data_IF_066545626785
#
_entry.id   IF_066545626785
#
_cell.length_a   1.000
_cell.length_b   1.000
_cell.length_c   1.000
_cell.angle_alpha   90.00
_cell.angle_beta   90.00
_cell.angle_gamma   90.00
#
_symmetry.space_group_name_H-M   'P 1'
#
loop_
_entity.id
_entity.type
_entity.pdbx_description
1 polymer ?
#
# COMPACT_ATOMS: atom_id res chain seq x y z
N UNK A 1 1.28 3.45 4.21
CA UNK A 1 0.92 4.90 4.36
C UNK A 1 -0.53 4.53 4.65
N UNK A 2 -1.49 5.51 5.83
CA UNK A 2 -2.91 5.66 5.76
C UNK A 2 -3.29 6.68 6.47
N UNK A 3 -4.19 6.90 5.79
CA UNK A 3 -5.11 8.42 6.30
C UNK A 3 -6.58 8.17 6.31
N UNK A 4 -7.25 9.35 6.73
CA UNK A 4 -8.50 9.78 7.37
C UNK A 4 -9.34 10.61 7.29
N UNK A 5 -10.16 10.88 7.06
CA UNK A 5 -11.36 11.91 7.61
C UNK A 5 -12.91 11.21 7.76
N UNK A 6 -13.58 12.38 8.25
CA UNK A 6 -15.21 11.47 8.40
C UNK A 6 -15.62 10.95 7.23
N UNK A 7 -15.63 11.31 5.94
CA UNK A 7 -16.32 10.31 4.94
C UNK A 7 -15.35 9.74 4.02
N UNK A 8 -13.98 9.75 3.82
CA UNK A 8 -13.04 8.71 3.06
C UNK A 8 -11.78 8.32 3.92
N UNK A 9 -11.47 7.13 3.68
CA UNK A 9 -9.98 6.46 3.96
C UNK A 9 -9.53 6.08 2.98
N UNK A 10 -8.00 6.25 2.87
CA UNK A 10 -6.69 5.71 1.80
C UNK A 10 -5.88 5.31 2.48
N UNK A 11 -5.41 3.87 1.77
CA UNK A 11 -4.48 3.12 2.27
C UNK A 11 -3.38 2.83 1.22
N UNK A 12 -2.18 3.36 0.77
CA UNK A 12 -1.33 3.69 -0.09
C UNK A 12 -0.48 3.06 0.37
N UNK A 13 0.44 1.99 -0.61
CA UNK A 13 1.58 1.40 -1.03
C UNK A 13 2.27 1.70 -1.82
N UNK A 14 2.99 2.29 -2.33
CA UNK A 14 4.10 2.31 -3.04
C UNK A 14 5.64 1.91 -3.06
N UNK A 15 6.20 1.31 -4.04
CA UNK A 15 7.22 0.60 -3.76
C UNK A 15 8.13 0.65 -5.64
N UNK A 16 9.03 1.10 -5.56
CA UNK A 16 10.13 0.51 -6.66
C UNK A 16 10.41 -1.09 -6.51
N UNK A 17 9.56 -1.59 -6.10
CA UNK A 17 10.23 -3.65 -5.91
C UNK A 17 11.37 -3.50 -4.87
N UNK A 18 12.88 -3.72 -5.22
CA UNK A 18 13.77 -3.70 -4.41
C UNK A 18 14.51 -1.76 -4.01
N UNK A 19 14.88 -2.27 -2.65
CA UNK A 19 15.79 -0.57 -2.58
C UNK A 19 15.72 0.82 -3.58
N UNK A 20 16.92 0.29 -3.85
CA UNK A 20 16.69 1.33 -4.76
C UNK A 20 16.82 1.22 -6.43
N UNK A 21 15.82 0.56 -6.44
CA UNK A 21 15.40 0.08 -7.71
C UNK A 21 16.51 -0.82 -8.63
N UNK A 22 16.26 -0.36 -10.01
CA UNK A 22 17.05 -1.18 -11.19
C UNK A 22 18.42 -0.22 -10.59
N UNK A 23 18.81 0.87 -9.83
CA UNK A 23 19.93 1.30 -9.70
C UNK A 23 20.08 2.47 -11.01
N UNK A 24 19.12 2.55 -11.80
CA UNK A 24 19.53 3.31 -13.05
C UNK A 24 18.46 4.97 -12.56
N UNK A 25 18.97 5.91 -12.68
CA UNK A 25 18.24 7.52 -12.33
C UNK A 25 17.98 7.96 -13.73
N UNK A 26 16.92 8.25 -13.92
CA UNK A 26 16.29 9.52 -14.86
C UNK A 26 17.07 10.95 -15.16
N UNK A 27 17.88 10.79 -15.73
CA UNK A 27 18.59 12.08 -16.00
C UNK A 27 18.29 13.20 -15.07
N UNK A 28 18.67 14.22 -14.57
CA UNK A 28 18.16 15.52 -13.88
C UNK A 28 16.61 15.33 -13.82
N UNK A 29 16.26 14.27 -13.21
CA UNK A 29 15.33 14.13 -12.38
C UNK A 29 15.40 13.58 -10.98
N UNK A 30 16.29 12.77 -10.80
CA UNK A 30 16.58 12.43 -9.92
C UNK A 30 15.48 11.04 -9.30
N UNK A 31 15.05 10.66 -10.01
CA UNK A 31 14.10 9.52 -10.28
C UNK A 31 15.09 8.00 -10.66
N UNK A 32 14.58 7.53 -9.66
CA UNK A 32 15.19 5.70 -9.81
C UNK A 32 14.10 5.22 -10.73
N UNK A 33 14.20 4.19 -11.75
CA UNK A 33 13.20 3.97 -12.27
C UNK A 33 13.01 1.71 -11.77
N UNK A 34 11.69 1.73 -11.68
CA UNK A 34 11.32 0.43 -10.77
C UNK A 34 11.82 -0.75 -11.71
N UNK A 35 12.37 -1.74 -10.72
CA UNK A 35 12.64 -3.05 -11.10
C UNK A 35 12.37 -3.97 -11.12
N UNK A 36 10.39 -3.89 -10.84
CA UNK A 36 9.02 -4.71 -10.71
C UNK A 36 9.29 -5.43 -11.77
N UNK A 37 9.42 -5.48 -13.09
CA UNK A 37 9.62 -6.47 -14.49
C UNK A 37 10.14 -7.59 -13.91
N UNK A 38 11.30 -7.93 -12.80
CA UNK A 38 11.79 -8.69 -12.38
C UNK A 38 10.72 -9.66 -12.04
N UNK A 39 9.89 -9.24 -11.29
CA UNK A 39 8.52 -10.33 -11.03
C UNK A 39 8.08 -10.55 -12.19
N UNK A 40 8.55 -10.97 -13.02
CA UNK A 40 8.08 -12.13 -14.51
C UNK A 40 8.62 -13.42 -14.60
N UNK A 41 8.24 -13.93 -15.33
CA UNK A 41 9.02 -15.38 -15.24
C UNK A 41 9.15 -15.59 -16.88
N UNK A 42 9.94 -16.68 -17.20
CA UNK A 42 10.09 -16.85 -18.45
C UNK A 42 9.27 -18.17 -18.97
N UNK A 43 9.07 -19.14 -18.71
CA UNK A 43 8.74 -20.16 -18.44
C UNK A 43 7.55 -19.83 -19.10
N UNK A 44 7.40 -20.86 -20.03
CA UNK A 44 6.47 -21.29 -21.03
C UNK A 44 5.24 -21.96 -20.43
N UNK A 45 3.87 -21.18 -20.85
CA UNK A 45 2.78 -21.57 -20.33
C UNK A 45 2.26 -20.76 -19.17
N UNK A 46 3.48 -20.23 -17.99
CA UNK A 46 3.39 -19.91 -16.86
C UNK A 46 2.37 -18.54 -16.55
N UNK A 47 0.72 -18.65 -15.91
CA UNK A 47 0.26 -17.36 -16.22
C UNK A 47 1.09 -15.99 -15.60
N UNK A 48 2.03 -15.48 -14.95
CA UNK A 48 3.47 -14.28 -15.10
C UNK A 48 4.41 -14.43 -16.22
N UNK A 49 4.57 -15.51 -16.89
CA UNK A 49 5.36 -15.13 -18.61
C UNK A 49 5.11 -13.72 -18.42
N UNK A 50 6.49 -13.13 -19.01
CA UNK A 50 6.30 -12.05 -19.49
C UNK A 50 5.83 -11.53 -20.93
N UNK A 51 5.33 -10.70 -21.57
CA UNK A 51 4.50 -10.20 -22.10
C UNK A 51 4.10 -8.54 -22.65
N UNK A 52 4.13 -8.15 -24.16
CA UNK A 52 3.65 -7.13 -24.15
C UNK A 52 2.57 -6.25 -23.41
N UNK A 53 3.13 -5.13 -23.28
CA UNK A 53 1.83 -4.54 -21.81
C UNK A 53 1.12 -5.04 -20.90
N UNK A 54 1.86 -6.59 -20.76
CA UNK A 54 1.48 -7.35 -19.36
C UNK A 54 1.84 -6.68 -18.09
N UNK A 55 1.55 -6.60 -16.65
CA UNK A 55 1.84 -5.96 -15.65
C UNK A 55 2.27 -7.52 -14.94
N UNK A 56 3.51 -7.74 -13.99
CA UNK A 56 4.35 -8.94 -14.00
C UNK A 56 3.11 -9.15 -12.52
N UNK A 57 3.10 -9.96 -11.72
CA UNK A 57 2.45 -10.35 -10.28
C UNK A 57 3.31 -9.43 -9.18
N UNK A 58 2.33 -8.53 -8.54
CA UNK A 58 2.36 -7.89 -7.74
C UNK A 58 1.51 -8.36 -6.04
N UNK A 59 2.63 -7.98 -5.11
CA UNK A 59 1.88 -8.65 -3.91
C UNK A 59 1.98 -7.46 -2.87
N UNK A 60 1.35 -6.25 -3.59
CA UNK A 60 1.61 -4.84 -2.85
C UNK A 60 -0.25 -5.34 -2.40
N UNK A 61 -0.73 -5.33 -1.03
CA UNK A 61 -1.98 -5.21 -0.74
C UNK A 61 -2.48 -3.66 0.16
N UNK A 62 -2.93 -2.90 -0.40
CA UNK A 62 -3.35 -1.83 0.31
C UNK A 62 -4.75 -2.23 0.63
N UNK A 63 -4.95 -2.45 1.94
CA UNK A 63 -6.31 -3.03 3.34
C UNK A 63 -6.56 -2.32 4.41
N UNK A 64 -7.63 -2.46 4.55
CA UNK A 64 -8.54 -1.91 5.69
C UNK A 64 -9.23 -2.98 6.46
N UNK A 65 -9.51 -3.41 8.09
CA UNK A 65 -9.77 -3.97 8.54
C UNK A 65 -11.24 -3.01 9.26
N UNK A 66 -12.38 -4.11 9.60
CA UNK A 66 -13.54 -3.47 9.86
C UNK A 66 -14.07 -4.16 11.12
N UNK A 67 -14.11 -3.67 12.33
CA UNK A 67 -14.71 -4.82 13.52
C UNK A 67 -15.98 -4.81 14.01
N UNK A 68 -16.51 -5.21 14.40
CA UNK A 68 -18.18 -5.80 14.36
C UNK A 68 -18.85 -4.23 14.95
N UNK A 69 -18.47 -3.40 15.84
CA UNK A 69 -18.79 -2.35 16.21
C UNK A 69 -19.27 -1.44 15.09
N UNK A 70 -18.53 -1.64 13.77
CA UNK A 70 -18.64 -0.37 12.68
C UNK A 70 -17.61 0.46 12.32
N UNK A 71 -16.27 -0.21 13.17
CA UNK A 71 -15.29 0.89 13.35
C UNK A 71 -14.04 0.32 11.86
N UNK A 72 -13.22 1.09 11.15
CA UNK A 72 -12.54 0.73 10.58
C UNK A 72 -11.42 1.56 10.62
N UNK A 73 -10.01 0.42 10.20
CA UNK A 73 -8.61 1.26 10.35
C UNK A 73 -7.62 -0.02 9.33
N UNK A 74 -6.79 1.06 9.09
CA UNK A 74 -5.56 0.29 7.88
C UNK A 74 -5.02 -0.80 8.53
N UNK A 75 -4.88 -1.73 7.79
CA UNK A 75 -4.02 -3.17 7.99
C UNK A 75 -2.83 -2.66 8.05
N UNK A 76 -1.87 -2.95 9.06
CA UNK A 76 -0.44 -3.14 9.32
C UNK A 76 -0.03 -4.25 8.83
N UNK A 77 1.77 -4.28 8.65
CA UNK A 77 2.13 -5.59 7.67
C UNK A 77 2.49 -7.01 9.14
N UNK A 78 2.02 -6.60 10.19
CA UNK A 78 1.40 -7.89 10.75
C UNK A 78 0.32 -8.12 10.81
N UNK A 79 -0.45 -7.69 10.29
CA UNK A 79 -1.58 -7.82 10.19
C UNK A 79 -2.56 -7.43 11.66
N UNK A 80 -2.37 -6.53 11.93
CA UNK A 80 -3.45 -5.71 13.23
C UNK A 80 -3.52 -4.03 12.57
N UNK A 81 -4.72 -4.02 13.15
CA UNK A 81 -4.84 -2.29 13.18
C UNK A 81 -4.79 -1.84 14.02
N UNK A 82 -4.25 -0.19 14.12
CA UNK A 82 -4.61 -0.06 15.48
C UNK A 82 -5.98 0.56 16.37
N UNK A 83 -6.47 0.36 17.08
CA UNK A 83 -7.96 0.76 17.81
C UNK A 83 -8.01 2.33 17.05
N UNK A 84 -9.16 2.82 16.61
CA UNK A 84 -9.68 3.87 16.52
C UNK A 84 -9.00 4.98 17.37
N UNK A 85 -8.99 5.74 17.11
CA UNK A 85 -8.52 6.95 17.87
C UNK A 85 -10.11 7.36 18.28
N UNK A 86 -9.62 7.44 19.93
CA UNK A 86 -10.67 8.13 20.72
C UNK A 86 -11.57 8.84 20.15
N UNK A 87 -13.68 8.70 20.26
CA UNK A 87 -14.27 9.59 19.91
C UNK A 87 -13.27 11.40 21.20
N UNK A 88 -14.02 11.80 19.79
CA UNK A 88 -13.63 13.27 20.54
C UNK A 88 -13.94 13.08 22.28
N UNK A 89 -13.26 13.64 23.09
CA UNK A 89 -13.45 13.83 24.65
C UNK A 89 -14.35 15.02 24.49
N UNK A 90 -15.55 15.34 24.18
CA UNK A 90 -16.21 16.42 24.27
C UNK A 90 -15.88 16.56 26.10
N UNK A 91 -15.19 17.69 26.34
CA UNK A 91 -14.67 18.55 27.51
C UNK A 91 -15.79 19.23 27.96
N UNK A 92 -15.93 18.05 29.22
CA UNK A 92 -17.53 18.54 30.08
C UNK A 92 -16.86 19.95 31.35
N UNK A 93 -16.92 21.11 30.50
CA UNK A 93 -17.30 21.88 31.52
C UNK A 93 -18.53 21.81 31.65
N UNK A 94 -18.78 21.02 32.59
CA UNK A 94 -20.00 21.48 33.86
C UNK A 94 -19.13 22.36 35.36
N UNK A 95 -20.05 22.95 35.85
CA UNK A 95 -19.72 23.77 36.78
C UNK A 95 -18.73 24.59 37.28
#
# INVERSE_FOLDING_TARGET
>A
MATGDRDFLVSLIQSNYDGFASGILVPQTGIALPNRASGFTLELGHPNRIAPAKRPFHLIIPSFLRWDDGTFGPMWSDGRADAPPSPPTNGGKHG
#
